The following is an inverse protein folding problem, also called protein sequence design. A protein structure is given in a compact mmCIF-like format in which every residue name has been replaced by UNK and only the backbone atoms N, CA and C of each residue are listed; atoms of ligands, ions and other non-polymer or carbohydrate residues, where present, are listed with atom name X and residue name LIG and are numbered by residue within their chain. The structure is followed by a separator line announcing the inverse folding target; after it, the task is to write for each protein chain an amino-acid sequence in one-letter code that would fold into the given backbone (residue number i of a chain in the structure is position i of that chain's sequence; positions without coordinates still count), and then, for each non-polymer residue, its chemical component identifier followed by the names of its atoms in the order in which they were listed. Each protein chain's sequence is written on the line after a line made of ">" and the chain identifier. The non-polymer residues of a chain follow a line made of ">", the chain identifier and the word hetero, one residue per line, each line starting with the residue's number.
data_IF_763704730881
#
_entry.id   IF_763704730881
#
_cell.length_a   1.000
_cell.length_b   1.000
_cell.length_c   1.000
_cell.angle_alpha   90.00
_cell.angle_beta   90.00
_cell.angle_gamma   90.00
#
_symmetry.space_group_name_H-M   'P 1'
#
loop_
_entity.id
_entity.type
_entity.pdbx_description
1 polymer ?
#
# COMPACT_ATOMS: atom_id res chain seq x y z
N UNK A 1 -8.04 13.11 5.85
CA UNK A 1 -6.71 13.12 5.43
C UNK A 1 -6.33 11.85 5.58
N UNK A 2 -6.19 10.78 5.21
CA UNK A 2 -5.14 9.74 5.29
C UNK A 2 -4.89 8.94 4.16
N UNK A 3 -3.35 9.18 4.51
CA UNK A 3 -2.62 8.84 3.30
C UNK A 3 -1.35 7.41 3.78
N UNK A 4 -1.41 6.54 2.91
CA UNK A 4 -0.49 5.11 3.15
C UNK A 4 0.97 5.76 2.39
N UNK A 5 1.76 5.14 2.99
CA UNK A 5 2.87 5.71 2.45
C UNK A 5 3.89 3.59 2.41
N UNK A 6 4.06 3.30 1.21
CA UNK A 6 4.90 1.81 1.03
C UNK A 6 5.95 2.93 0.25
N UNK A 7 7.40 1.47 0.90
CA UNK A 7 8.53 2.01 0.69
C UNK A 7 9.35 0.69 0.89
N UNK A 8 10.15 -0.03 -0.35
CA UNK A 8 11.70 -0.75 -0.35
C UNK A 8 11.30 -2.25 0.10
N UNK A 9 9.98 -2.60 0.92
CA UNK A 9 9.36 -4.02 0.90
C UNK A 9 8.30 -4.19 0.94
N UNK A 10 8.02 -5.07 -0.02
CA UNK A 10 6.56 -5.19 -0.54
C UNK A 10 5.84 -5.87 1.29
N UNK A 11 4.57 -5.22 1.61
CA UNK A 11 3.72 -5.89 2.86
C UNK A 11 3.17 -6.95 2.10
N UNK A 12 3.24 -8.91 2.81
CA UNK A 12 1.88 -8.92 2.57
C UNK A 12 0.54 -8.90 2.95
N UNK A 13 0.23 -7.97 3.45
CA UNK A 13 -0.92 -7.49 4.13
C UNK A 13 -1.59 -7.06 2.71
N UNK A 14 -0.72 -6.31 2.22
CA UNK A 14 -1.43 -5.70 0.54
C UNK A 14 -1.74 -6.92 -0.71
N UNK A 15 -1.18 -8.08 -0.63
CA UNK A 15 -1.09 -8.66 -1.76
C UNK A 15 -2.49 -10.27 -1.04
N UNK A 16 -1.77 -10.95 0.30
CA UNK A 16 -1.98 -12.17 1.27
C UNK A 16 -3.33 -11.80 1.76
N UNK A 17 -3.23 -11.26 2.56
CA UNK A 17 -4.33 -10.40 3.62
C UNK A 17 -5.39 -9.21 3.02
N UNK A 18 -4.86 -9.05 1.72
CA UNK A 18 -6.03 -7.34 1.61
C UNK A 18 -7.32 -7.46 2.53
N UNK A 19 -7.38 -6.93 3.26
CA UNK A 19 -8.57 -6.55 3.58
C UNK A 19 -9.13 -5.02 3.29
N UNK A 20 -10.38 -4.60 2.41
CA UNK A 20 -10.53 -3.10 2.31
C UNK A 20 -11.00 -2.29 3.03
N UNK A 21 -11.73 -2.72 3.66
CA UNK A 21 -12.27 -1.79 4.95
C UNK A 21 -10.95 -1.07 5.62
N UNK A 22 -10.12 -1.89 5.75
CA UNK A 22 -8.77 -0.84 6.12
C UNK A 22 -8.33 0.56 5.01
N UNK A 23 -8.65 -0.03 3.92
CA UNK A 23 -8.42 1.29 2.93
C UNK A 23 -9.58 2.40 2.75
N UNK A 24 -10.25 2.34 2.90
CA UNK A 24 -11.61 2.76 2.58
C UNK A 24 -11.99 4.20 2.71
N UNK A 25 -10.71 4.79 3.61
CA UNK A 25 -10.59 6.34 4.41
C UNK A 25 -9.14 6.64 3.79
N UNK A 26 -8.57 6.06 2.89
CA UNK A 26 -6.99 6.37 2.44
C UNK A 26 -7.27 6.97 1.20
N UNK A 27 -7.11 8.45 1.17
CA UNK A 27 -7.20 9.58 -0.16
C UNK A 27 -6.02 9.37 -0.80
N UNK A 28 -4.57 8.97 -0.14
CA UNK A 28 -3.55 8.94 -1.61
C UNK A 28 -2.38 7.79 -0.93
N UNK A 29 -1.77 6.90 -1.73
CA UNK A 29 -0.87 6.18 -1.57
C UNK A 29 -0.09 6.73 -1.86
N UNK A 30 1.28 6.29 -1.28
CA UNK A 30 2.59 6.77 -2.12
C UNK A 30 3.39 6.02 -1.80
N UNK A 31 4.07 5.43 -2.98
CA UNK A 31 5.10 4.49 -2.95
C UNK A 31 6.26 4.86 -3.56
N UNK A 32 7.34 4.79 -2.78
CA UNK A 32 8.66 4.44 -3.55
C UNK A 32 9.55 4.18 -2.96
N UNK A 33 11.08 3.92 -3.33
CA UNK A 33 12.12 3.06 -3.21
C UNK A 33 12.22 1.54 -4.12
N UNK A 34 12.40 0.99 -4.24
CA UNK A 34 12.33 -0.27 -4.37
C UNK A 34 11.45 -1.52 -4.65
N UNK A 35 10.18 -1.00 -4.77
CA UNK A 35 8.94 -1.57 -5.16
C UNK A 35 8.47 -2.07 -6.63
N UNK A 36 8.35 -3.61 -6.70
CA UNK A 36 8.31 -3.64 -8.14
C UNK A 36 6.77 -2.62 -8.43
N UNK A 37 6.79 -2.73 -9.55
CA UNK A 37 5.92 -1.95 -10.77
C UNK A 37 4.45 -2.50 -10.22
N UNK A 38 4.21 -3.53 -10.35
CA UNK A 38 3.14 -4.34 -9.97
C UNK A 38 2.50 -4.31 -8.84
N UNK A 39 3.40 -3.47 -7.90
CA UNK A 39 3.02 -3.62 -6.34
C UNK A 39 1.61 -2.97 -5.95
N UNK A 40 1.70 -1.34 -6.78
CA UNK A 40 0.74 -0.93 -7.04
C UNK A 40 -0.50 -0.87 -8.12
#
# INVERSE_FOLDING_TARGET
>A
MKILLVADVENEYIWDHFDPERFKDIELIISCGDLQASYL
#
